data_IF_687986817592
#
_entry.id   IF_687986817592
#
_cell.length_a   1.000
_cell.length_b   1.000
_cell.length_c   1.000
_cell.angle_alpha   90.00
_cell.angle_beta   90.00
_cell.angle_gamma   90.00
#
_symmetry.space_group_name_H-M   'P 1'
#
loop_
_entity.id
_entity.type
_entity.pdbx_description
1 polymer ?
#
# COMPACT_ATOMS: atom_id res chain seq x y z
N UNK A 1 -8.68 -2.81 7.44
CA UNK A 1 -9.07 -2.16 6.34
C UNK A 1 -9.53 -0.79 6.17
N UNK A 2 -9.06 0.36 5.24
CA UNK A 2 -9.92 1.89 5.21
C UNK A 2 -10.07 2.08 3.77
N UNK A 3 -11.36 2.83 3.58
CA UNK A 3 -11.77 3.24 2.25
C UNK A 3 -10.68 3.73 1.13
N UNK A 4 -11.30 4.26 0.41
CA UNK A 4 -10.47 5.37 -0.84
C UNK A 4 -9.91 6.74 0.26
N UNK A 5 -8.83 7.96 -0.27
CA UNK A 5 -8.62 8.22 0.59
C UNK A 5 -8.80 8.49 2.05
N UNK A 6 -7.98 7.39 2.58
CA UNK A 6 -8.05 7.45 3.97
C UNK A 6 -6.40 7.70 3.93
N UNK A 7 -5.77 8.78 4.99
CA UNK A 7 -4.63 8.84 5.22
C UNK A 7 -4.21 8.04 6.28
N UNK A 8 -3.28 7.22 6.59
CA UNK A 8 -2.77 6.55 7.42
C UNK A 8 -2.14 7.35 8.42
N UNK A 9 -1.50 8.01 7.89
CA UNK A 9 0.01 9.22 8.47
C UNK A 9 -1.42 9.90 9.46
N UNK A 10 -2.23 10.51 9.21
CA UNK A 10 -3.20 11.32 9.52
C UNK A 10 -3.65 10.18 11.00
N UNK A 11 -4.01 8.83 10.79
CA UNK A 11 -4.26 7.95 12.23
C UNK A 11 -3.24 8.34 12.97
N UNK A 12 -1.82 7.84 12.33
CA UNK A 12 -0.95 8.10 13.66
C UNK A 12 -0.92 9.41 14.05
N UNK A 13 -0.79 10.26 14.03
CA UNK A 13 -0.82 11.69 14.01
C UNK A 13 -1.89 11.89 15.57
N UNK A 14 -3.17 11.50 14.69
CA UNK A 14 -4.35 11.94 15.76
C UNK A 14 -4.19 10.68 17.21
N UNK A 15 -3.68 9.61 16.89
CA UNK A 15 -3.33 8.75 17.74
C UNK A 15 -2.35 9.78 18.98
N UNK A 16 -1.47 9.82 18.09
CA UNK A 16 -0.69 10.08 18.80
C UNK A 16 -0.95 11.78 20.07
N UNK A 17 -1.69 12.46 19.12
CA UNK A 17 -2.20 13.68 19.84
C UNK A 17 -2.94 13.06 21.04
N UNK A 18 -3.98 12.07 20.73
CA UNK A 18 -5.23 11.46 21.69
C UNK A 18 -4.03 11.26 23.21
N UNK A 19 -2.99 10.48 22.87
CA UNK A 19 -1.92 9.75 23.77
C UNK A 19 -1.40 11.07 24.38
N UNK A 20 -1.55 12.09 23.80
CA UNK A 20 -0.32 13.23 24.36
C UNK A 20 0.77 13.26 24.03
N UNK A 21 1.55 12.41 23.20
CA UNK A 21 3.03 12.20 23.06
C UNK A 21 3.58 12.59 21.97
N UNK A 22 2.38 12.81 20.98
CA UNK A 22 3.00 12.47 19.77
C UNK A 22 2.78 11.59 18.60
N UNK A 23 2.82 11.33 17.68
CA UNK A 23 2.67 10.00 16.42
C UNK A 23 3.15 10.43 14.96
N UNK A 24 3.70 9.55 14.94
CA UNK A 24 4.16 9.66 13.49
C UNK A 24 4.28 8.11 12.76
N UNK A 25 4.20 7.78 11.79
CA UNK A 25 4.46 6.54 10.70
C UNK A 25 5.47 6.56 10.16
N UNK A 26 6.53 5.26 10.87
CA UNK A 26 7.83 5.60 10.21
C UNK A 26 8.16 4.32 9.09
N UNK A 27 7.12 3.55 9.10
CA UNK A 27 6.83 2.57 7.84
C UNK A 27 5.41 2.33 7.05
N UNK A 28 5.01 2.09 6.18
CA UNK A 28 3.88 2.22 6.04
C UNK A 28 4.12 0.57 4.22
N UNK A 29 3.52 -0.05 4.06
CA UNK A 29 3.20 -1.03 2.98
C UNK A 29 2.12 -1.89 2.79
N UNK A 30 1.44 -1.15 1.57
CA UNK A 30 0.19 -1.06 0.97
C UNK A 30 0.22 -2.36 0.45
N UNK A 31 -0.85 -3.63 1.17
CA UNK A 31 -0.59 -4.90 1.12
C UNK A 31 -1.71 -5.39 0.03
N UNK A 32 -2.67 -4.36 -0.31
CA UNK A 32 -3.97 -4.65 -1.00
C UNK A 32 -4.51 -3.33 -1.79
N UNK A 33 -5.12 -3.58 -2.79
CA UNK A 33 -5.81 -2.78 -3.66
C UNK A 33 -7.18 -3.46 -4.56
N UNK A 34 -8.39 -3.34 -4.14
CA UNK A 34 -9.51 -4.24 -4.29
C UNK A 34 -8.97 -5.66 -4.59
N UNK A 35 -9.21 -6.49 -5.76
CA UNK A 35 -8.64 -7.62 -5.61
C UNK A 35 -7.16 -7.76 -6.02
N UNK A 36 -6.29 -6.82 -6.02
CA UNK A 36 -4.71 -6.92 -6.72
C UNK A 36 -3.93 -7.00 -4.64
N UNK A 37 -3.29 -8.14 -4.58
CA UNK A 37 -2.18 -8.63 -3.38
C UNK A 37 -0.88 -8.22 -3.55
N UNK A 38 -0.68 -7.58 -2.90
CA UNK A 38 0.95 -7.65 -2.97
C UNK A 38 1.67 -8.86 -3.42
N UNK A 39 1.34 -9.99 -2.96
CA UNK A 39 1.86 -11.20 -3.41
C UNK A 39 2.13 -11.56 -4.80
N UNK A 40 0.83 -10.98 -5.29
CA UNK A 40 1.17 -11.21 -6.92
C UNK A 40 1.85 -9.68 -7.48
N UNK A 41 2.36 -8.71 -6.66
CA UNK A 41 3.10 -7.46 -6.89
C UNK A 41 4.21 -8.31 -7.98
N UNK A 42 4.73 -7.77 -8.66
CA UNK A 42 6.02 -7.60 -9.71
C UNK A 42 6.77 -7.00 -9.62
N UNK A 43 7.81 -6.51 -8.91
CA UNK A 43 9.19 -5.73 -8.70
C UNK A 43 9.43 -4.74 -9.98
N UNK A 44 9.50 -3.49 -10.26
CA UNK A 44 10.08 -3.23 -11.72
C UNK A 44 11.28 -3.79 -12.26
N UNK A 45 12.32 -3.96 -11.35
CA UNK A 45 13.47 -4.26 -11.45
C UNK A 45 13.58 -5.87 -12.80
N UNK A 46 11.77 -6.27 -12.46
CA UNK A 46 11.99 -7.41 -12.68
C UNK A 46 11.33 -7.48 -14.15
N UNK A 47 10.58 -6.36 -14.28
CA UNK A 47 9.74 -6.04 -15.27
C UNK A 47 10.58 -6.12 -16.81
N UNK A 48 9.95 -6.80 -18.26
CA UNK A 48 10.51 -7.01 -19.28
C UNK A 48 9.14 -7.10 -20.39
N UNK A 49 9.22 -6.49 -21.40
CA UNK A 49 8.21 -6.85 -22.30
C UNK A 49 7.41 -7.70 -22.32
N UNK A 50 8.15 -9.00 -22.39
CA UNK A 50 7.67 -10.56 -22.13
C UNK A 50 7.08 -10.45 -21.54
N UNK A 51 7.21 -10.35 -20.40
CA UNK A 51 6.58 -10.64 -18.90
C UNK A 51 5.53 -9.81 -18.77
N UNK A 52 5.37 -8.27 -19.08
CA UNK A 52 4.29 -7.37 -19.05
C UNK A 52 3.21 -7.82 -19.83
N UNK A 53 3.27 -8.57 -20.57
CA UNK A 53 2.58 -8.91 -21.92
C UNK A 53 1.91 -10.23 -20.94
N UNK A 54 2.60 -11.19 -20.57
CA UNK A 54 1.80 -12.16 -20.12
C UNK A 54 1.23 -11.80 -18.56
N UNK A 55 1.19 -10.77 -17.75
CA UNK A 55 0.61 -10.50 -16.93
C UNK A 55 -0.24 -9.59 -16.93
N UNK A 56 -0.65 -9.34 -18.23
CA UNK A 56 -1.98 -8.25 -18.17
C UNK A 56 -2.97 -9.41 -18.66
N UNK A 57 -3.00 -10.41 -18.92
CA UNK A 57 -4.03 -11.43 -19.21
C UNK A 57 -5.14 -12.06 -17.94
N UNK A 58 -4.55 -11.73 -17.05
CA UNK A 58 -5.10 -11.24 -15.39
C UNK A 58 -6.13 -11.27 -14.97
N UNK A 59 -6.40 -9.35 -15.33
CA UNK A 59 -7.46 -8.76 -15.01
C UNK A 59 -8.84 -8.83 -15.47
#
# INVERSE_FOLDING_TARGET
DCGRGTYIRAIARDLGKTLGVGGYLTQLRRTRIGAFSIDEAVSIDQLSPEKLISNLHAV
#
